data_IF_792518071559
#
_entry.id   IF_792518071559
#
_cell.length_a   1.000
_cell.length_b   1.000
_cell.length_c   1.000
_cell.angle_alpha   90.00
_cell.angle_beta   90.00
_cell.angle_gamma   90.00
#
_symmetry.space_group_name_H-M   'P 1'
#
loop_
_entity.id
_entity.type
_entity.pdbx_description
1 polymer ?
#
# COMPACT_ATOMS: atom_id res chain seq x y z
N UNK A 1 -16.07 22.61 18.61
CA UNK A 1 -17.12 21.15 17.66
C UNK A 1 -16.76 20.13 18.16
N UNK A 2 -17.96 19.37 18.66
CA UNK A 2 -17.69 18.15 19.58
C UNK A 2 -16.81 17.24 19.01
N UNK A 3 -16.01 16.79 20.11
CA UNK A 3 -15.30 15.22 19.27
C UNK A 3 -15.93 14.01 18.97
N UNK A 4 -16.23 13.81 17.90
CA UNK A 4 -17.05 12.20 17.50
C UNK A 4 -16.14 11.23 18.38
N UNK A 5 -16.62 10.46 19.68
CA UNK A 5 -16.09 9.53 20.28
C UNK A 5 -15.85 8.14 18.95
N UNK A 6 -14.97 7.90 19.50
CA UNK A 6 -14.33 6.95 18.28
C UNK A 6 -14.81 5.63 18.79
N UNK A 7 -15.66 5.14 17.89
CA UNK A 7 -16.67 3.48 18.09
C UNK A 7 -15.43 2.68 18.40
N UNK A 8 -15.69 2.07 19.34
CA UNK A 8 -14.73 0.80 19.73
C UNK A 8 -14.61 -0.30 18.39
N UNK A 9 -13.33 -0.71 17.83
CA UNK A 9 -13.28 -1.27 16.86
C UNK A 9 -13.11 -2.62 17.10
N UNK A 10 -13.39 -3.15 18.32
CA UNK A 10 -13.70 -4.32 18.76
C UNK A 10 -15.41 -4.65 19.28
N UNK A 11 -15.96 -5.67 19.01
CA UNK A 11 -17.17 -6.11 19.58
C UNK A 11 -16.48 -6.73 20.89
N UNK A 12 -16.97 -6.53 21.43
CA UNK A 12 -16.73 -7.38 22.88
C UNK A 12 -17.38 -8.48 23.17
N UNK A 13 -16.60 -9.78 23.86
CA UNK A 13 -16.77 -11.19 23.95
C UNK A 13 -17.10 -11.71 25.23
N UNK A 14 -18.17 -12.57 25.35
CA UNK A 14 -18.68 -12.79 26.49
C UNK A 14 -17.55 -14.32 26.33
N UNK A 15 -16.89 -14.06 27.69
CA UNK A 15 -15.72 -15.20 27.76
C UNK A 15 -16.29 -16.21 28.55
N UNK A 16 -16.95 -17.45 28.26
CA UNK A 16 -17.15 -18.31 28.09
C UNK A 16 -15.64 -18.84 28.38
N UNK A 17 -15.47 -19.64 29.70
CA UNK A 17 -14.34 -21.06 29.45
C UNK A 17 -14.67 -22.03 28.88
N UNK A 18 -14.18 -22.62 27.94
CA UNK A 18 -14.51 -23.84 26.88
C UNK A 18 -13.86 -24.75 28.16
N UNK A 19 -15.52 -25.87 28.41
CA UNK A 19 -14.63 -26.95 29.09
C UNK A 19 -13.43 -28.06 27.88
N UNK A 20 -13.13 -28.06 27.64
CA UNK A 20 -11.83 -28.29 26.64
C UNK A 20 -11.33 -29.64 27.54
N UNK A 21 -11.95 -30.88 27.34
CA UNK A 21 -11.55 -31.95 27.94
C UNK A 21 -10.41 -32.69 27.36
N UNK A 22 -10.03 -32.32 25.61
CA UNK A 22 -9.18 -32.68 24.82
C UNK A 22 -8.56 -31.36 24.64
N UNK A 23 -6.73 -31.74 24.20
CA UNK A 23 -6.32 -30.60 24.13
C UNK A 23 -6.36 -29.88 22.64
N UNK A 24 -5.19 -29.11 22.79
CA UNK A 24 -4.83 -29.05 20.79
C UNK A 24 -4.99 -29.88 19.82
N UNK A 25 -5.46 -29.98 18.83
CA UNK A 25 -5.49 -30.92 17.96
C UNK A 25 -3.99 -30.93 17.56
N UNK A 26 -3.91 -32.28 17.51
CA UNK A 26 -2.53 -33.05 16.76
C UNK A 26 -2.72 -32.68 14.72
N UNK A 27 -1.71 -32.87 14.00
CA UNK A 27 -2.32 -33.01 12.74
C UNK A 27 -2.55 -34.28 12.63
N UNK A 28 -2.42 -35.80 13.32
CA UNK A 28 -3.45 -36.97 12.68
C UNK A 28 -4.64 -36.94 13.13
N UNK A 29 -5.13 -36.17 14.18
CA UNK A 29 -6.52 -35.57 14.62
C UNK A 29 -7.09 -34.59 13.72
N UNK A 30 -6.45 -33.79 13.43
CA UNK A 30 -7.11 -32.51 11.95
C UNK A 30 -7.35 -33.62 10.85
N UNK A 31 -7.03 -34.24 10.42
CA UNK A 31 -7.19 -35.11 9.38
C UNK A 31 -8.02 -36.01 8.98
N UNK A 32 -8.86 -36.19 10.36
CA UNK A 32 -9.93 -37.22 10.75
C UNK A 32 -10.95 -36.28 10.98
N UNK A 33 -10.82 -35.23 11.29
CA UNK A 33 -11.83 -33.92 12.03
C UNK A 33 -12.85 -33.81 10.68
N UNK A 34 -14.31 -33.51 11.17
CA UNK A 34 -15.05 -32.71 10.05
C UNK A 34 -14.96 -31.71 9.65
N UNK A 35 -14.89 -31.41 8.53
CA UNK A 35 -14.74 -30.10 7.43
C UNK A 35 -15.87 -29.06 7.45
N UNK A 36 -15.30 -27.99 7.68
CA UNK A 36 -16.86 -26.78 7.67
C UNK A 36 -16.42 -25.57 7.09
N UNK A 37 -16.85 -24.65 6.53
CA UNK A 37 -16.80 -23.55 5.78
C UNK A 37 -16.50 -22.20 6.44
N UNK A 38 -17.51 -22.42 7.84
CA UNK A 38 -17.15 -21.29 8.44
C UNK A 38 -17.73 -21.60 10.12
N UNK A 39 -17.98 -20.49 10.87
CA UNK A 39 -17.72 -20.92 12.06
C UNK A 39 -18.80 -19.70 12.70
N UNK A 40 -19.49 -19.13 13.68
CA UNK A 40 -20.21 -18.31 14.60
C UNK A 40 -19.65 -18.33 15.79
N UNK A 41 -19.49 -16.82 15.94
CA UNK A 41 -18.90 -16.58 17.52
C UNK A 41 -20.14 -15.64 17.87
N UNK A 42 -20.45 -16.09 19.28
CA UNK A 42 -21.39 -14.72 19.68
C UNK A 42 -20.37 -13.74 20.46
N UNK A 43 -21.16 -12.16 20.19
CA UNK A 43 -20.41 -10.92 21.18
C UNK A 43 -21.60 -11.43 22.27
N UNK A 44 -21.12 -10.21 23.50
CA UNK A 44 -21.81 -10.15 25.00
C UNK A 44 -22.77 -9.48 24.22
N UNK A 45 -23.57 -8.66 23.24
CA UNK A 45 -24.89 -8.37 23.07
C UNK A 45 -25.67 -9.58 22.31
N UNK A 46 -24.71 -10.44 22.11
CA UNK A 46 -25.44 -11.86 21.67
C UNK A 46 -25.28 -11.70 19.73
N UNK A 47 -25.34 -10.81 18.95
CA UNK A 47 -24.88 -10.21 17.52
C UNK A 47 -24.21 -11.65 17.54
N UNK A 48 -23.90 -12.45 16.56
CA UNK A 48 -23.38 -13.31 15.71
C UNK A 48 -22.69 -12.88 14.88
N UNK A 49 -21.36 -13.08 14.91
CA UNK A 49 -20.03 -12.59 13.51
C UNK A 49 -19.96 -14.08 12.96
N UNK A 50 -19.64 -13.96 11.90
CA UNK A 50 -19.56 -15.19 10.85
C UNK A 50 -18.47 -15.00 10.38
N UNK A 51 -17.18 -16.18 10.51
CA UNK A 51 -16.19 -16.70 10.31
C UNK A 51 -15.80 -17.52 9.17
N UNK A 52 -15.64 -17.13 7.81
CA UNK A 52 -15.15 -17.61 7.01
C UNK A 52 -13.43 -18.46 6.19
N UNK A 53 -13.17 -19.40 5.71
CA UNK A 53 -12.22 -19.70 5.22
C UNK A 53 -11.36 -18.54 4.67
N UNK A 54 -10.29 -18.52 4.26
CA UNK A 54 -9.67 -16.80 3.72
C UNK A 54 -9.53 -15.58 4.26
N UNK A 55 -10.46 -15.60 5.13
CA UNK A 55 -10.80 -14.44 5.95
C UNK A 55 -9.85 -14.09 6.94
N UNK A 56 -9.44 -13.06 7.24
CA UNK A 56 -8.55 -12.43 8.06
C UNK A 56 -9.08 -12.08 9.66
N UNK A 57 -8.58 -12.61 10.50
CA UNK A 57 -9.16 -12.11 12.20
C UNK A 57 -8.29 -11.76 13.09
N UNK A 58 -8.91 -10.95 13.85
CA UNK A 58 -8.35 -10.69 15.28
C UNK A 58 -8.57 -12.25 16.35
N UNK A 59 -7.74 -12.04 16.66
CA UNK A 59 -7.39 -13.24 17.67
C UNK A 59 -6.99 -12.71 19.75
N UNK A 60 -7.43 -13.00 20.34
CA UNK A 60 -6.75 -13.00 21.57
C UNK A 60 -5.99 -13.72 21.85
N UNK A 61 -4.66 -13.02 22.33
CA UNK A 61 -3.55 -14.19 22.99
C UNK A 61 -3.88 -14.51 24.43
N UNK A 62 -2.85 -15.31 24.91
CA UNK A 62 -3.03 -15.94 25.87
C UNK A 62 -3.46 -15.10 27.19
N UNK A 63 -4.03 -15.46 28.26
CA UNK A 63 -4.37 -14.93 29.61
C UNK A 63 -4.73 -13.25 29.30
N UNK A 64 -5.34 -13.01 28.19
CA UNK A 64 -5.55 -11.32 27.57
C UNK A 64 -7.44 -11.73 27.69
N UNK A 65 -7.98 -10.72 28.23
CA UNK A 65 -9.61 -10.68 28.33
C UNK A 65 -10.00 -9.82 26.87
N UNK A 66 -11.15 -9.67 26.44
CA UNK A 66 -11.65 -9.03 25.70
C UNK A 66 -12.22 -7.66 25.76
N UNK A 67 -10.83 -6.90 26.37
CA UNK A 67 -11.03 -5.38 26.79
C UNK A 67 -11.21 -4.49 26.13
N UNK A 68 -12.07 -3.51 26.02
CA UNK A 68 -11.47 -1.90 24.98
C UNK A 68 -10.76 -1.37 25.68
N UNK A 69 -10.00 -1.69 26.37
CA UNK A 69 -8.64 -1.02 26.58
C UNK A 69 -7.53 -0.89 25.97
N UNK A 70 -7.84 -2.20 25.53
CA UNK A 70 -6.21 -2.60 24.44
C UNK A 70 -6.23 -1.86 23.04
N UNK A 71 -5.46 -1.00 22.29
CA UNK A 71 -5.08 -0.94 21.61
C UNK A 71 -4.68 -2.23 20.36
N UNK A 72 -5.42 -2.05 18.82
CA UNK A 72 -5.83 -3.19 17.99
C UNK A 72 -4.38 -3.56 17.90
N UNK A 73 -3.21 -3.14 17.89
CA UNK A 73 -1.79 -3.98 17.85
C UNK A 73 -1.93 -4.64 18.68
N UNK A 74 -2.49 -4.86 19.91
CA UNK A 74 -2.37 -5.59 20.88
C UNK A 74 -2.69 -7.12 20.57
N UNK A 75 -3.53 -7.26 19.74
CA UNK A 75 -4.54 -8.34 19.22
C UNK A 75 -3.41 -8.93 18.28
N UNK A 76 -3.38 -10.40 18.17
CA UNK A 76 -2.88 -11.52 17.36
C UNK A 76 -3.59 -11.46 16.01
N UNK A 77 -3.22 -11.55 14.71
CA UNK A 77 -4.13 -11.35 13.47
C UNK A 77 -3.39 -12.78 12.79
N UNK A 78 -4.46 -13.58 12.38
CA UNK A 78 -4.80 -14.44 11.73
C UNK A 78 -5.59 -14.51 10.35
N UNK A 79 -4.63 -15.16 9.27
CA UNK A 79 -5.73 -15.41 8.12
C UNK A 79 -6.22 -17.20 8.14
N UNK A 80 -7.56 -17.17 8.04
CA UNK A 80 -8.35 -18.61 8.43
C UNK A 80 -8.28 -19.47 6.89
N UNK A 81 -7.26 -20.77 7.26
CA UNK A 81 -7.30 -21.40 6.38
C UNK A 81 -8.00 -22.89 6.24
N UNK A 82 -8.29 -23.63 7.26
CA UNK A 82 -9.24 -24.58 7.43
C UNK A 82 -9.70 -24.24 8.25
N UNK A 83 -11.37 -25.16 8.25
CA UNK A 83 -12.59 -25.28 10.08
C UNK A 83 -12.31 -26.51 10.27
N UNK A 84 -12.26 -26.93 11.25
CA UNK A 84 -13.17 -28.60 11.30
C UNK A 84 -12.88 -28.55 12.90
N UNK A 85 -14.12 -29.38 13.23
CA UNK A 85 -14.50 -29.64 14.46
C UNK A 85 -13.97 -31.30 14.91
N UNK A 86 -14.39 -31.64 16.27
CA UNK A 86 -14.29 -32.66 16.22
C UNK A 86 -15.88 -33.37 17.02
N UNK A 87 -16.51 -32.26 17.57
CA UNK A 87 -17.71 -32.29 17.27
C UNK A 87 -18.32 -30.96 17.46
N UNK A 88 -20.05 -30.88 17.42
CA UNK A 88 -20.30 -29.08 17.35
C UNK A 88 -19.93 -28.35 18.48
N UNK A 89 -19.30 -28.58 19.59
CA UNK A 89 -19.17 -27.94 20.71
C UNK A 89 -17.01 -27.68 20.33
N UNK A 90 -16.74 -28.57 19.91
CA UNK A 90 -15.18 -28.62 19.58
C UNK A 90 -14.72 -28.33 18.28
N UNK A 91 -14.59 -26.80 18.20
CA UNK A 91 -14.62 -26.33 16.56
C UNK A 91 -13.17 -25.67 16.63
N UNK A 92 -12.06 -26.11 15.19
CA UNK A 92 -10.78 -25.12 15.64
C UNK A 92 -11.01 -24.60 13.99
N UNK A 93 -10.02 -24.03 14.52
CA UNK A 93 -9.57 -23.29 12.81
C UNK A 93 -7.55 -23.09 12.70
N UNK A 94 -7.09 -24.03 11.30
CA UNK A 94 -5.86 -23.70 10.92
C UNK A 94 -6.26 -22.25 10.59
N UNK A 95 -4.87 -21.34 11.31
CA UNK A 95 -4.43 -20.35 11.39
C UNK A 95 -2.94 -20.32 10.41
N UNK A 96 -3.26 -19.01 9.45
CA UNK A 96 -1.84 -18.52 8.78
C UNK A 96 -1.48 -17.19 9.94
N UNK A 97 -0.31 -16.67 10.28
CA UNK A 97 -0.06 -15.87 11.26
C UNK A 97 0.60 -14.79 10.58
N UNK A 98 0.09 -13.55 10.69
CA UNK A 98 0.69 -12.27 10.60
C UNK A 98 1.44 -12.03 12.02
N UNK A 99 3.00 -11.81 11.73
CA UNK A 99 3.77 -11.42 13.31
C UNK A 99 3.85 -9.50 13.13
N UNK A 100 3.67 -9.32 14.29
CA UNK A 100 4.57 -8.22 14.54
C UNK A 100 6.38 -8.02 14.19
N UNK A 101 7.06 -6.63 13.79
CA UNK A 101 8.19 -6.37 13.52
C UNK A 101 9.15 -7.34 14.60
N UNK A 102 8.58 -6.70 16.47
CA UNK A 102 8.91 -6.97 17.51
C UNK A 102 9.54 -8.69 17.23
N UNK A 103 8.18 -9.47 17.07
CA UNK A 103 8.11 -10.68 17.15
C UNK A 103 9.30 -11.56 15.78
N UNK A 104 9.18 -10.79 14.60
CA UNK A 104 9.70 -11.58 13.45
C UNK A 104 11.50 -11.21 14.23
N UNK A 105 11.82 -9.81 14.30
CA UNK A 105 13.11 -9.88 15.21
C UNK A 105 13.83 -10.22 16.37
N UNK A 106 12.49 -11.03 17.04
CA UNK A 106 13.01 -12.14 18.30
C UNK A 106 13.31 -13.46 17.39
N UNK A 107 13.11 -13.31 15.97
CA UNK A 107 13.52 -14.70 15.57
C UNK A 107 14.47 -14.78 14.38
N UNK A 108 14.66 -13.18 14.03
CA UNK A 108 15.67 -13.04 12.65
C UNK A 108 16.04 -11.59 13.37
N UNK A 109 17.10 -11.47 13.76
CA UNK A 109 17.86 -10.18 14.77
C UNK A 109 18.32 -9.46 14.10
N UNK A 110 18.86 -9.97 12.71
CA UNK A 110 18.63 -9.00 11.72
C UNK A 110 17.94 -7.75 11.42
N UNK A 111 16.91 -8.48 11.63
CA UNK A 111 15.44 -7.39 10.46
C UNK A 111 15.34 -5.93 11.54
N UNK A 112 15.36 -4.89 10.87
CA UNK A 112 15.71 -3.26 11.49
C UNK A 112 14.00 -3.57 11.60
N UNK A 113 13.38 -3.32 12.86
CA UNK A 113 12.27 -2.68 13.06
C UNK A 113 11.99 -1.66 12.90
N UNK A 114 13.18 -0.35 13.31
CA UNK A 114 12.60 0.63 13.12
C UNK A 114 11.79 1.70 11.71
N UNK A 115 12.11 0.84 10.88
CA UNK A 115 11.64 0.83 9.27
C UNK A 115 9.97 0.33 9.55
N UNK A 116 9.82 -0.19 10.40
CA UNK A 116 8.34 -0.61 9.90
C UNK A 116 7.14 0.31 10.93
N UNK A 117 6.12 0.39 10.19
CA UNK A 117 5.04 1.37 11.04
C UNK A 117 4.21 0.73 11.72
N UNK A 118 3.55 1.07 12.87
CA UNK A 118 2.64 0.54 14.21
C UNK A 118 1.61 0.22 13.45
N UNK A 119 1.19 -0.17 12.82
CA UNK A 119 0.08 -0.93 12.31
C UNK A 119 0.31 -1.96 11.01
N UNK A 120 2.30 -1.94 11.02
CA UNK A 120 2.01 -3.36 10.21
C UNK A 120 2.47 -4.35 10.41
N UNK A 121 2.68 -5.75 9.46
CA UNK A 121 2.32 -6.44 10.00
C UNK A 121 3.51 -7.71 8.82
N UNK A 122 3.92 -8.73 9.25
CA UNK A 122 4.60 -9.76 8.13
C UNK A 122 3.87 -10.84 8.09
N UNK A 123 3.35 -11.04 7.24
CA UNK A 123 2.54 -12.73 6.85
C UNK A 123 3.35 -13.75 6.63
N UNK A 124 2.96 -14.69 7.84
CA UNK A 124 4.06 -16.05 7.71
C UNK A 124 3.81 -17.04 7.02
N UNK A 125 5.06 -18.35 6.46
CA UNK A 125 4.83 -19.13 6.13
C UNK A 125 4.45 -20.35 7.38
N UNK A 126 3.76 -19.23 8.57
CA UNK A 126 3.41 -20.42 10.04
C UNK A 126 2.16 -20.82 10.17
N UNK A 127 1.87 -22.04 10.69
CA UNK A 127 0.26 -22.36 10.61
C UNK A 127 0.48 -22.59 12.16
N UNK A 128 -0.99 -22.71 12.81
CA UNK A 128 -1.00 -23.42 14.33
C UNK A 128 -2.64 -23.43 14.03
N UNK A 129 -3.22 -24.46 15.16
CA UNK A 129 -4.49 -25.09 15.28
C UNK A 129 -4.96 -23.75 16.48
N UNK A 130 -6.20 -23.22 16.44
CA UNK A 130 -6.76 -22.25 16.73
C UNK A 130 -8.01 -22.72 17.29
N UNK A 131 -8.50 -22.53 18.79
CA UNK A 131 -10.14 -22.57 19.12
C UNK A 131 -10.96 -21.45 18.55
N UNK A 132 -11.75 -21.79 17.77
CA UNK A 132 -12.91 -20.70 17.08
C UNK A 132 -13.34 -19.98 18.45
N UNK A 133 -13.11 -20.15 19.74
CA UNK A 133 -13.46 -19.65 21.18
C UNK A 133 -12.16 -18.24 21.17
N UNK A 134 -11.28 -18.30 20.56
CA UNK A 134 -10.10 -17.06 20.64
C UNK A 134 -10.75 -15.87 19.66
N UNK A 135 -11.59 -16.29 18.77
CA UNK A 135 -11.84 -14.77 17.27
C UNK A 135 -12.64 -13.90 17.96
N UNK A 136 -11.95 -12.87 17.79
CA UNK A 136 -13.16 -11.33 18.21
C UNK A 136 -13.69 -10.90 17.20
N UNK A 137 -13.18 -10.86 16.25
CA UNK A 137 -13.65 -9.60 14.88
C UNK A 137 -12.87 -9.25 14.20
N UNK A 138 -13.50 -9.14 12.53
CA UNK A 138 -12.43 -9.52 11.59
C UNK A 138 -11.48 -8.90 11.66
N UNK A 139 -10.55 -8.38 10.83
CA UNK A 139 -9.46 -7.94 10.45
C UNK A 139 -9.04 -7.31 9.03
N UNK A 140 -8.70 -6.68 8.43
CA UNK A 140 -8.16 -6.13 7.23
C UNK A 140 -6.59 -5.71 7.50
N UNK A 141 -5.81 -6.32 6.90
CA UNK A 141 -4.80 -6.29 6.21
C UNK A 141 -4.48 -5.77 4.93
N UNK A 142 -3.76 -5.10 4.80
CA UNK A 142 -3.55 -4.42 3.31
C UNK A 142 -2.63 -5.09 3.10
N UNK A 143 -2.43 -5.55 1.17
CA UNK A 143 -0.84 -5.69 0.86
C UNK A 143 -0.46 -4.26 0.77
N UNK A 144 0.90 -3.96 0.62
CA UNK A 144 1.49 -2.52 0.29
C UNK A 144 2.73 -3.19 -0.51
N UNK A 145 3.15 -2.91 -1.66
CA UNK A 145 4.08 -3.24 -2.38
C UNK A 145 4.78 -1.22 -2.57
N UNK A 146 5.82 -1.31 -2.48
CA UNK A 146 6.17 0.22 -2.60
C UNK A 146 6.85 0.23 -3.50
N UNK A 147 6.83 -0.40 -4.60
CA UNK A 147 7.21 0.29 -6.18
C UNK A 147 6.00 0.05 -7.20
N UNK A 148 4.77 -0.45 -6.33
CA UNK A 148 4.02 -0.17 -7.38
C UNK A 148 3.18 0.92 -7.50
N UNK A 149 3.04 1.00 -8.99
CA UNK A 149 2.59 2.49 -9.06
C UNK A 149 0.99 3.13 -9.29
N UNK A 150 0.16 1.61 -9.06
CA UNK A 150 -1.20 1.19 -9.09
C UNK A 150 -1.88 0.96 -7.52
N UNK A 151 -0.91 1.14 -6.46
CA UNK A 151 -1.47 0.81 -5.08
C UNK A 151 -2.37 1.38 -4.75
N UNK A 152 -3.12 0.39 -4.56
CA UNK A 152 -4.69 0.62 -3.46
C UNK A 152 -4.34 1.84 -2.37
N UNK A 153 -5.39 2.94 -2.42
CA UNK A 153 -5.02 3.66 -1.34
C UNK A 153 -5.63 2.74 0.41
N UNK A 154 -4.83 3.60 1.44
CA UNK A 154 -5.27 2.98 2.70
C UNK A 154 -4.84 4.27 3.53
N UNK A 155 -5.50 4.43 4.73
CA UNK A 155 -5.04 5.40 5.61
C UNK A 155 -3.94 4.42 6.84
N UNK A 156 -3.67 5.56 7.17
CA UNK A 156 -2.64 5.15 8.12
C UNK A 156 -3.02 4.70 10.08
N UNK A 157 -4.12 4.11 9.98
CA UNK A 157 -4.56 3.46 10.72
C UNK A 157 -5.31 1.73 10.64
N UNK A 158 -4.96 1.60 9.54
CA UNK A 158 -5.12 0.26 8.62
C UNK A 158 -3.82 -0.33 9.12
N UNK A 159 -4.40 -1.90 9.40
CA UNK A 159 -2.95 -3.24 9.10
C UNK A 159 -2.80 -3.07 7.93
N UNK A 160 -1.36 -3.33 7.47
CA UNK A 160 -0.30 -3.78 6.38
C UNK A 160 0.40 -4.17 6.72
N UNK A 161 0.83 -5.38 5.16
CA UNK A 161 2.23 -6.46 4.61
C UNK A 161 3.02 -5.74 3.62
N UNK A 162 4.12 -5.44 3.94
CA UNK A 162 4.87 -5.39 2.86
C UNK A 162 5.64 -6.71 2.58
N UNK A 163 5.92 -6.85 4.00
CA UNK A 163 6.89 -8.48 3.93
C UNK A 163 6.00 -9.57 4.26
N UNK A 164 7.07 -11.18 3.29
CA UNK A 164 6.13 -12.51 3.84
C UNK A 164 7.71 -12.66 4.71
N UNK A 165 7.37 -13.28 5.57
CA UNK A 165 8.18 -14.23 6.74
C UNK A 165 8.29 -15.85 6.31
N UNK A 166 9.32 -16.03 5.86
CA UNK A 166 9.73 -17.54 5.72
C UNK A 166 10.08 -17.80 7.22
N UNK A 167 9.12 -18.54 8.17
CA UNK A 167 9.41 -18.40 9.43
C UNK A 167 10.99 -19.62 9.48
N UNK A 168 10.31 -20.87 8.94
CA UNK A 168 11.34 -21.76 8.93
C UNK A 168 12.71 -21.48 7.71
N UNK A 169 13.13 -20.66 7.09
CA UNK A 169 14.02 -20.73 6.74
C UNK A 169 15.02 -19.22 7.51
N UNK A 170 14.15 -18.50 8.19
CA UNK A 170 14.52 -17.15 8.90
C UNK A 170 14.53 -16.37 7.41
N UNK A 171 13.62 -15.77 6.62
CA UNK A 171 13.86 -15.25 5.37
C UNK A 171 13.09 -14.25 5.35
N UNK A 172 13.38 -13.00 5.28
CA UNK A 172 12.29 -11.46 4.36
C UNK A 172 12.13 -11.56 3.49
N UNK A 173 10.48 -11.71 2.80
CA UNK A 173 10.65 -11.49 1.58
C UNK A 173 9.73 -10.31 1.25
N UNK A 174 10.05 -9.31 0.30
CA UNK A 174 11.06 -9.36 -0.51
C UNK A 174 12.24 -8.77 0.29
N UNK A 175 13.66 -8.59 -0.33
CA UNK A 175 15.04 -7.97 0.59
C UNK A 175 14.34 -6.69 0.78
N UNK A 176 14.73 -6.61 1.97
CA UNK A 176 14.50 -4.71 2.35
C UNK A 176 15.23 -3.59 1.48
N UNK A 177 16.55 -4.17 1.12
CA UNK A 177 17.44 -3.70 0.44
C UNK A 177 16.81 -3.04 -0.83
N UNK A 178 15.94 -3.45 -1.39
CA UNK A 178 15.31 -3.15 -2.65
C UNK A 178 14.17 -2.31 -2.69
N UNK A 179 13.95 -2.19 -1.39
CA UNK A 179 12.31 -1.23 -1.58
C UNK A 179 12.95 0.28 -0.42
N UNK A 180 14.57 -0.03 0.09
CA UNK A 180 14.79 1.56 0.51
C UNK A 180 14.78 2.56 0.45
N UNK A 181 15.25 3.56 0.46
CA UNK A 181 15.56 4.98 0.44
C UNK A 181 17.15 4.78 0.37
N UNK A 182 17.83 5.82 -0.72
CA UNK A 182 18.95 5.89 -0.90
C UNK A 182 20.03 5.81 0.41
N UNK A 183 19.31 6.07 1.38
CA UNK A 183 20.06 6.12 2.35
C UNK A 183 19.99 4.62 3.30
N UNK A 184 19.58 3.90 2.85
CA UNK A 184 18.92 2.34 3.44
C UNK A 184 17.90 2.25 4.38
N UNK A 185 17.72 3.37 4.50
CA UNK A 185 16.13 2.99 5.67
C UNK A 185 14.57 3.29 4.63
N UNK A 186 13.67 1.82 5.25
CA UNK A 186 12.73 1.51 4.79
C UNK A 186 11.89 2.93 4.59
N UNK A 187 10.44 3.41 4.14
CA UNK A 187 9.57 3.84 4.31
C UNK A 187 8.64 3.66 5.26
N UNK A 188 8.62 4.28 6.67
CA UNK A 188 8.00 4.26 7.70
C UNK A 188 6.68 5.20 7.62
N UNK A 189 5.30 4.95 7.57
CA UNK A 189 4.19 5.43 7.27
C UNK A 189 3.76 7.06 8.84
N UNK A 190 4.53 6.32 10.08
CA UNK A 190 4.63 7.06 11.26
C UNK A 190 5.60 8.03 11.13
N UNK A 191 6.53 7.85 10.76
CA UNK A 191 8.00 8.09 11.21
C UNK A 191 7.89 9.42 9.64
N UNK A 192 7.81 9.54 8.90
CA UNK A 192 7.91 9.63 7.34
C UNK A 192 6.91 10.60 6.58
N UNK A 193 6.65 11.94 7.07
CA UNK A 193 5.33 12.20 6.54
C UNK A 193 5.40 12.56 4.98
N UNK A 194 6.17 12.70 3.83
CA UNK A 194 6.17 12.66 2.84
C UNK A 194 7.60 11.97 2.38
N UNK A 195 7.53 11.39 1.21
CA UNK A 195 8.74 10.88 0.48
C UNK A 195 8.51 11.22 -0.96
N UNK A 196 9.64 11.31 -1.67
CA UNK A 196 9.54 11.64 -3.24
C UNK A 196 9.62 10.44 -4.21
N UNK A 197 9.17 10.37 -4.88
CA UNK A 197 8.63 8.79 -5.85
C UNK A 197 8.99 8.64 -7.35
N UNK A 198 9.76 8.27 -7.60
CA UNK A 198 10.29 7.94 -9.04
C UNK A 198 9.44 7.39 -9.64
N UNK A 199 8.72 7.35 -10.97
CA UNK A 199 7.88 6.83 -11.77
C UNK A 199 8.29 6.04 -12.79
N UNK A 200 9.83 5.81 -12.92
CA UNK A 200 10.55 5.25 -13.65
C UNK A 200 10.71 4.01 -13.92
N UNK A 201 10.30 3.29 -14.56
CA UNK A 201 10.47 1.58 -14.63
C UNK A 201 11.37 1.27 -14.13
N UNK A 202 12.62 1.21 -14.24
CA UNK A 202 13.73 0.69 -13.23
C UNK A 202 14.19 1.47 -12.14
N UNK A 203 13.19 2.43 -12.00
CA UNK A 203 14.13 2.88 -10.51
C UNK A 203 12.66 2.69 -9.71
N UNK A 204 11.59 3.39 -9.83
CA UNK A 204 10.24 2.73 -9.18
C UNK A 204 10.42 2.92 -7.34
N UNK A 205 11.65 3.22 -7.21
CA UNK A 205 11.82 3.87 -5.50
C UNK A 205 11.13 5.67 -5.00
N UNK A 206 11.17 5.25 -3.72
CA UNK A 206 11.00 6.37 -2.94
C UNK A 206 11.91 6.93 -1.93
N UNK A 207 12.24 7.83 -2.22
CA UNK A 207 12.82 8.76 -1.57
C UNK A 207 12.78 9.46 -0.32
N UNK A 208 13.49 9.93 0.94
CA UNK A 208 13.05 10.47 2.19
C UNK A 208 13.49 12.04 1.70
N UNK A 209 12.72 13.43 2.16
CA UNK A 209 13.15 14.49 1.40
C UNK A 209 14.72 15.23 1.60
N UNK A 210 15.02 14.84 3.29
CA UNK A 210 16.43 15.13 3.42
C UNK A 210 17.31 14.08 2.46
N UNK A 211 17.14 13.16 1.90
CA UNK A 211 18.08 12.26 1.28
C UNK A 211 18.47 12.64 -0.36
N UNK A 212 17.27 14.16 -0.46
CA UNK A 212 17.37 14.29 -1.47
C UNK A 212 17.87 15.58 -2.00
N UNK A 213 18.95 15.76 -3.32
CA UNK A 213 19.00 17.61 -3.54
C UNK A 213 18.50 17.78 -5.18
N UNK A 214 18.38 19.40 -4.56
CA UNK A 214 17.77 20.30 -5.54
C UNK A 214 18.69 20.22 -6.50
N UNK A 215 17.82 20.57 -7.84
CA UNK A 215 18.87 20.99 -8.95
C UNK A 215 19.57 21.62 -8.87
N UNK A 216 20.67 22.31 -10.04
CA UNK A 216 21.82 22.77 -9.80
C UNK A 216 21.39 24.02 -10.45
N UNK A 217 20.31 24.45 -11.03
CA UNK A 217 19.42 25.55 -11.79
C UNK A 217 18.34 25.65 -11.38
N UNK A 218 18.09 27.45 -10.82
CA UNK A 218 16.28 26.89 -10.66
C UNK A 218 15.54 27.34 -12.25
N UNK A 219 14.87 26.29 -12.04
CA UNK A 219 13.88 26.34 -13.14
C UNK A 219 12.76 26.85 -13.27
N UNK A 220 12.49 27.69 -13.87
CA UNK A 220 11.05 28.48 -14.39
C UNK A 220 9.71 27.58 -13.71
N UNK A 221 8.51 28.01 -13.28
CA UNK A 221 7.34 27.00 -13.00
C UNK A 221 6.87 26.21 -14.39
N UNK A 222 7.32 26.76 -15.46
CA UNK A 222 6.94 25.60 -16.41
C UNK A 222 6.92 25.07 -17.09
N UNK A 223 8.68 25.20 -16.99
CA UNK A 223 9.88 24.32 -17.65
C UNK A 223 9.86 23.10 -16.47
N UNK A 224 9.93 23.67 -14.88
CA UNK A 224 9.57 22.37 -14.05
C UNK A 224 8.67 21.30 -14.17
N UNK A 225 7.09 22.19 -14.45
CA UNK A 225 6.35 21.29 -14.26
C UNK A 225 6.15 20.30 -15.93
N UNK A 226 6.54 20.85 -16.73
CA UNK A 226 6.94 19.81 -18.01
C UNK A 226 7.86 18.89 -17.89
N UNK A 227 8.85 19.02 -17.01
CA UNK A 227 9.48 17.93 -16.74
C UNK A 227 9.12 17.37 -15.85
N UNK A 228 8.43 17.63 -14.70
CA UNK A 228 7.61 16.46 -14.16
C UNK A 228 6.90 15.58 -15.01
N UNK A 229 6.06 15.96 -16.52
CA UNK A 229 5.18 14.98 -16.85
C UNK A 229 6.19 14.37 -18.20
N UNK A 230 7.23 14.55 -18.09
CA UNK A 230 8.72 13.66 -18.50
C UNK A 230 8.99 12.83 -18.02
N UNK A 231 8.71 12.99 -17.05
CA UNK A 231 8.85 11.67 -16.16
C UNK A 231 8.27 10.60 -16.27
N UNK A 232 8.16 9.87 -17.09
CA UNK A 232 7.26 8.96 -17.73
C UNK A 232 7.37 7.41 -16.90
N UNK A 233 6.11 7.26 -16.51
CA UNK A 233 6.03 5.90 -15.99
C UNK A 233 5.94 4.56 -16.54
N UNK A 234 5.99 4.40 -17.74
CA UNK A 234 5.98 3.60 -18.94
C UNK A 234 7.41 3.14 -19.34
N UNK A 235 8.56 4.20 -19.51
CA UNK A 235 9.49 4.17 -20.41
C UNK A 235 10.51 4.90 -19.39
N UNK A 236 11.63 4.16 -19.61
CA UNK A 236 13.21 4.45 -18.93
C UNK A 236 13.96 5.74 -19.65
N UNK A 237 12.95 5.50 -20.92
CA UNK A 237 13.73 6.78 -22.05
C UNK A 237 12.99 7.96 -21.84
N UNK A 238 14.53 9.25 -22.22
CA UNK A 238 14.78 10.66 -21.92
C UNK A 238 13.83 10.77 -23.09
N UNK A 239 12.10 11.12 -23.07
CA UNK A 239 11.71 11.26 -23.83
C UNK A 239 10.40 13.16 -23.85
N UNK A 240 11.42 13.73 -24.09
CA UNK A 240 10.38 14.95 -24.30
C UNK A 240 8.92 14.81 -24.94
N UNK A 241 7.83 15.81 -24.22
CA UNK A 241 6.44 15.78 -25.11
C UNK A 241 6.64 15.94 -26.63
N UNK A 242 7.64 16.62 -26.90
CA UNK A 242 7.68 16.81 -28.52
C UNK A 242 8.69 15.73 -29.22
N UNK A 243 8.81 14.69 -28.48
CA UNK A 243 9.85 13.60 -28.97
C UNK A 243 8.56 12.79 -29.23
N UNK A 244 7.66 12.31 -28.29
CA UNK A 244 6.14 11.56 -28.26
C UNK A 244 5.23 12.43 -29.66
N UNK A 245 5.31 13.72 -29.78
CA UNK A 245 4.37 14.52 -30.25
C UNK A 245 4.76 14.24 -31.44
N UNK A 246 5.69 14.48 -32.45
CA UNK A 246 7.34 14.54 -33.02
C UNK A 246 7.23 13.79 -34.08
N UNK A 247 6.97 11.58 -33.46
CA UNK A 247 6.93 10.31 -33.88
C UNK A 247 6.12 9.95 -35.04
N UNK A 248 5.23 10.92 -35.82
CA UNK A 248 4.88 11.06 -36.76
C UNK A 248 5.99 11.11 -38.26
N UNK A 249 5.56 9.76 -39.65
CA UNK A 249 5.85 10.09 -40.15
C UNK A 249 5.72 11.55 -41.56
N UNK A 250 6.62 12.64 -40.99
CA UNK A 250 6.42 13.97 -41.62
C UNK A 250 5.85 13.51 -42.87
N UNK A 251 5.12 13.98 -43.40
CA UNK A 251 4.81 14.18 -45.12
C UNK A 251 6.10 15.52 -45.30
N UNK A 252 6.52 15.71 -46.26
CA UNK A 252 7.88 16.60 -46.88
C UNK A 252 7.29 17.72 -46.24
N UNK A 253 7.90 18.52 -45.62
CA UNK A 253 7.48 20.32 -45.33
C UNK A 253 8.17 20.69 -46.12
N UNK A 254 7.58 21.78 -46.98
CA UNK A 254 7.84 22.84 -47.49
C UNK A 254 8.44 23.84 -46.72
N UNK A 255 10.11 24.09 -46.98
CA UNK A 255 10.67 25.29 -46.20
C UNK A 255 9.72 27.04 -46.74
N UNK A 256 9.56 27.49 -45.24
CA UNK A 256 9.35 28.65 -45.53
C UNK A 256 7.67 28.98 -44.98
N UNK A 257 7.92 28.88 -43.59
CA UNK A 257 7.18 29.72 -42.65
C UNK A 257 7.27 29.17 -40.71
N UNK A 258 7.41 30.41 -40.41
CA UNK A 258 7.95 30.62 -38.70
C UNK A 258 6.39 30.18 -38.09
N UNK A 259 5.85 29.21 -38.43
CA UNK A 259 4.53 28.85 -37.53
C UNK A 259 4.78 28.74 -36.24
N UNK A 260 4.46 29.52 -35.14
CA UNK A 260 4.83 28.67 -33.46
C UNK A 260 4.10 27.36 -33.34
N UNK A 261 4.77 26.82 -33.77
CA UNK A 261 4.65 24.98 -33.51
C UNK A 261 3.20 25.30 -31.88
N UNK A 262 1.93 24.95 -31.89
CA UNK A 262 1.32 24.73 -30.86
C UNK A 262 2.13 24.03 -29.94
N UNK A 263 1.88 24.21 -28.43
CA UNK A 263 2.83 23.24 -27.47
C UNK A 263 1.38 21.37 -27.45
N UNK A 264 2.03 20.54 -27.60
CA UNK A 264 1.17 19.38 -27.67
C UNK A 264 0.49 19.06 -26.20
N UNK A 265 0.46 19.85 -25.31
CA UNK A 265 -0.28 19.40 -24.16
C UNK A 265 -1.44 20.62 -24.18
N UNK A 266 -2.01 21.56 -25.09
CA UNK A 266 -2.85 22.38 -25.31
C UNK A 266 -3.70 21.21 -26.06
N UNK A 267 -4.17 20.19 -26.28
CA UNK A 267 -4.81 19.58 -26.88
C UNK A 267 -5.51 18.63 -25.45
N UNK A 268 -5.32 19.00 -24.38
CA UNK A 268 -5.15 17.95 -23.57
C UNK A 268 -6.57 18.59 -22.22
N UNK A 269 -7.09 18.36 -21.28
CA UNK A 269 -7.94 19.29 -20.49
C UNK A 269 -6.86 19.73 -19.62
N UNK A 270 -6.98 21.14 -18.95
CA UNK A 270 -6.42 21.34 -18.10
C UNK A 270 -6.36 20.79 -16.35
N UNK A 271 -7.25 20.39 -16.15
CA UNK A 271 -7.11 19.30 -15.02
C UNK A 271 -6.83 17.82 -15.15
N UNK A 272 -6.31 17.71 -16.44
CA UNK A 272 -5.74 16.26 -16.77
C UNK A 272 -4.16 16.96 -16.64
N UNK A 273 -3.80 18.03 -17.21
CA UNK A 273 -2.40 18.45 -17.38
C UNK A 273 -2.07 18.82 -15.96
N UNK A 274 -3.15 19.14 -15.35
CA UNK A 274 -2.62 19.79 -13.43
C UNK A 274 -2.36 18.92 -13.25
N UNK A 275 -3.31 17.70 -13.26
CA UNK A 275 -2.54 16.31 -12.61
C UNK A 275 -1.41 15.95 -12.62
N UNK A 276 -0.98 15.66 -13.85
CA UNK A 276 0.44 15.28 -14.51
C UNK A 276 1.37 16.35 -13.75
N UNK A 277 1.15 17.31 -14.03
CA UNK A 277 2.14 18.26 -13.61
C UNK A 277 2.84 18.52 -12.31
N UNK A 278 2.04 17.69 -10.81
CA UNK A 278 2.03 17.12 -9.77
C UNK A 278 3.30 15.92 -10.02
N UNK A 279 4.22 16.83 -8.42
CA UNK A 279 5.05 15.89 -7.80
C UNK A 279 4.22 14.76 -7.36
N UNK A 280 5.23 13.57 -7.69
CA UNK A 280 4.77 11.89 -6.44
C UNK A 280 5.17 12.01 -5.70
N UNK A 281 4.84 11.84 -4.76
CA UNK A 281 4.76 11.84 -3.18
C UNK A 281 3.88 10.72 -2.06
N UNK A 282 4.82 10.11 -1.72
CA UNK A 282 4.35 9.04 -0.37
C UNK A 282 4.00 9.66 1.00
N UNK A 283 3.63 9.42 1.87
CA UNK A 283 3.02 9.72 3.03
C UNK A 283 2.18 10.56 3.36
N UNK A 284 1.49 9.98 4.88
CA UNK A 284 0.23 10.99 5.11
C UNK A 284 0.08 12.18 5.05
N UNK A 285 1.18 12.88 4.58
CA UNK A 285 0.70 14.10 4.42
C UNK A 285 0.19 14.49 2.90
N UNK A 286 0.44 13.67 2.03
CA UNK A 286 0.39 13.41 0.78
C UNK A 286 -1.16 13.14 0.31
N UNK A 287 -1.73 12.26 1.34
CA UNK A 287 -3.12 11.46 0.93
C UNK A 287 -3.19 10.03 0.93
N UNK A 288 -2.91 9.95 2.24
CA UNK A 288 -2.75 8.21 3.39
C UNK A 288 -1.08 8.09 3.09
N UNK A 289 -0.99 6.16 3.36
CA UNK A 289 0.40 5.82 3.87
C UNK A 289 0.88 5.84 2.46
N UNK A 290 0.22 5.65 1.14
CA UNK A 290 0.54 5.67 -0.60
C UNK A 290 0.82 7.25 -1.20
N UNK A 291 -0.15 7.75 -0.39
CA UNK A 291 0.22 9.67 -1.46
C UNK A 291 -0.50 9.20 -3.00
N UNK A 292 -0.32 10.51 -3.86
CA UNK A 292 -0.87 10.82 -4.87
C UNK A 292 -0.41 10.01 -6.22
N UNK A 293 0.45 8.76 -5.46
CA UNK A 293 1.12 8.02 -6.86
C UNK A 293 0.00 7.43 -8.13
N UNK A 294 -0.67 6.85 -7.59
CA UNK A 294 -1.53 6.15 -8.53
C UNK A 294 -2.36 7.31 -9.25
N UNK A 295 -3.28 8.35 -8.68
CA UNK A 295 -4.00 9.32 -9.14
C UNK A 295 -2.63 10.53 -10.83
N UNK A 296 -1.51 10.60 -10.02
CA UNK A 296 -0.43 11.27 -10.78
C UNK A 296 0.03 10.34 -12.03
N UNK A 297 0.12 8.91 -11.56
CA UNK A 297 1.02 8.15 -12.66
C UNK A 297 -0.29 7.99 -13.67
N UNK A 298 -1.51 7.97 -13.37
CA UNK A 298 -2.66 7.68 -14.28
C UNK A 298 -2.53 8.75 -15.01
N UNK A 299 -2.78 10.01 -14.86
CA UNK A 299 -2.86 10.92 -15.73
C UNK A 299 -1.88 11.44 -16.49
N UNK A 300 0.09 10.47 -16.48
CA UNK A 300 0.82 11.00 -16.95
C UNK A 300 0.81 10.09 -18.04
N UNK A 301 0.40 8.59 -17.68
CA UNK A 301 -0.16 7.43 -18.57
C UNK A 301 -0.96 7.73 -19.74
N UNK A 302 -2.22 8.38 -19.34
CA UNK A 302 -3.46 8.80 -20.57
C UNK A 302 -2.77 10.30 -21.53
N UNK A 303 -1.47 10.96 -20.82
CA UNK A 303 -0.63 11.51 -21.70
C UNK A 303 0.23 11.21 -22.76
N UNK A 304 0.55 10.48 -22.35
CA UNK A 304 1.67 9.51 -22.94
C UNK A 304 1.13 8.92 -23.89
N UNK A 305 0.34 7.95 -23.60
CA UNK A 305 -0.86 6.90 -25.02
C UNK A 305 -1.25 8.11 -25.74
N UNK A 306 -1.83 8.97 -25.79
CA UNK A 306 -2.22 9.92 -26.33
C UNK A 306 -1.45 10.81 -27.59
N UNK A 307 -0.34 10.77 -26.88
CA UNK A 307 1.22 11.48 -27.83
C UNK A 307 1.80 10.18 -28.64
N UNK A 308 2.27 9.49 -27.84
CA UNK A 308 2.88 8.45 -28.59
C UNK A 308 1.53 7.61 -29.87
N UNK A 309 -0.18 6.74 -29.28
CA UNK A 309 -0.47 6.88 -30.71
C UNK A 309 -1.03 7.80 -31.55
N UNK A 310 -0.98 8.83 -30.98
CA UNK A 310 -1.66 10.29 -31.56
C UNK A 310 -3.28 9.79 -31.67
N UNK A 311 -3.77 9.28 -31.07
CA UNK A 311 -5.08 8.92 -30.23
C UNK A 311 -5.37 9.79 -29.46
N UNK A 312 -7.08 10.45 -29.77
CA UNK A 312 -8.01 11.34 -29.08
C UNK A 312 -7.50 10.57 -27.89
N UNK A 313 -8.09 11.54 -26.84
CA UNK A 313 -8.23 11.10 -25.01
C UNK A 313 -9.55 10.49 -25.05
N UNK A 314 -9.36 9.60 -24.27
CA UNK A 314 -10.73 8.85 -24.07
C UNK A 314 -11.84 9.71 -23.40
N UNK A 315 -12.87 9.35 -23.76
CA UNK A 315 -13.97 10.33 -23.13
C UNK A 315 -14.10 10.27 -21.91
N UNK A 316 -14.10 8.53 -21.21
CA UNK A 316 -14.18 8.30 -19.79
C UNK A 316 -12.74 8.36 -19.23
N UNK A 317 -12.05 8.97 -19.96
CA UNK A 317 -10.88 9.77 -18.64
C UNK A 317 -10.62 9.97 -16.97
N UNK A 318 -11.66 10.53 -17.20
CA UNK A 318 -12.46 11.10 -15.44
C UNK A 318 -12.41 9.88 -14.86
N UNK A 319 -13.38 8.97 -15.41
CA UNK A 319 -12.86 7.35 -14.47
C UNK A 319 -12.30 6.90 -13.82
N UNK A 320 -10.72 7.27 -15.13
CA UNK A 320 -9.75 6.84 -14.93
C UNK A 320 -8.64 7.34 -14.23
N UNK A 321 -8.84 8.70 -13.18
CA UNK A 321 -7.72 9.22 -12.57
C UNK A 321 -8.64 9.61 -11.79
N UNK A 322 -8.26 9.69 -10.42
CA UNK A 322 -8.90 10.11 -9.17
C UNK A 322 -8.04 12.31 -9.18
N UNK A 323 -8.68 13.14 -9.75
CA UNK A 323 -7.98 14.32 -10.20
C UNK A 323 -7.94 15.23 -8.62
N UNK A 324 -8.97 14.78 -7.75
CA UNK A 324 -8.58 15.43 -6.62
C UNK A 324 -7.61 14.62 -5.65
N UNK A 325 -7.39 13.21 -5.87
CA UNK A 325 -6.19 12.38 -4.64
C UNK A 325 -4.82 12.91 -5.62
N UNK A 326 -4.82 13.27 -7.10
CA UNK A 326 -3.71 13.82 -7.59
C UNK A 326 -3.23 15.58 -6.88
N UNK A 327 -3.87 16.10 -6.83
CA UNK A 327 -3.59 17.39 -6.61
C UNK A 327 -4.19 17.70 -5.30
N UNK A 328 -3.03 17.43 -4.46
CA UNK A 328 -2.98 17.21 -2.55
C UNK A 328 -3.61 18.38 -1.87
N UNK A 329 -4.17 18.50 -0.91
CA UNK A 329 -4.76 19.81 -0.56
C UNK A 329 -3.53 20.94 0.16
N UNK A 330 -2.99 21.97 -0.31
CA UNK A 330 -2.57 23.60 0.60
C UNK A 330 -1.11 21.92 0.63
N UNK A 331 -0.50 22.29 -0.56
CA UNK A 331 0.79 22.89 0.15
C UNK A 331 1.95 24.27 -0.64
N UNK A 332 2.16 24.72 0.34
CA UNK A 332 3.33 25.55 0.24
C UNK A 332 4.40 25.12 -0.33
N UNK A 333 4.68 25.55 -1.58
CA UNK A 333 5.63 25.12 -2.71
C UNK A 333 6.77 23.87 -2.52
N UNK A 334 6.01 22.66 -2.31
CA UNK A 334 7.22 21.53 -2.15
C UNK A 334 8.24 21.74 -2.88
N UNK A 335 9.47 21.94 -2.50
CA UNK A 335 10.87 21.70 -2.63
C UNK A 335 10.89 20.89 -3.57
N UNK A 336 11.50 21.27 -5.16
CA UNK A 336 11.91 20.53 -6.64
C UNK A 336 13.39 19.75 -6.26
N UNK A 337 13.16 18.31 -6.48
CA UNK A 337 14.38 17.76 -6.24
C UNK A 337 14.68 16.24 -7.49
N UNK A 338 16.04 16.18 -7.05
CA UNK A 338 16.68 15.11 -8.24
C UNK A 338 16.83 14.13 -7.89
N UNK A 339 15.93 13.13 -8.53
CA UNK A 339 16.30 11.23 -8.10
C UNK A 339 17.77 11.26 -8.07
N UNK A 340 18.22 10.51 -6.99
CA UNK A 340 19.77 9.88 -7.06
C UNK A 340 19.98 8.98 -8.19
N UNK A 341 18.86 8.32 -8.37
CA UNK A 341 19.25 6.94 -9.41
C UNK A 341 18.82 7.31 -10.98
N UNK A 342 17.91 8.59 -11.14
CA UNK A 342 17.80 8.88 -13.11
C UNK A 342 18.01 10.60 -13.19
N UNK A 343 18.25 10.58 -12.69
CA UNK A 343 18.65 12.18 -12.78
C UNK A 343 17.66 13.28 -12.87
N UNK A 344 16.34 12.70 -12.91
CA UNK A 344 15.33 12.70 -13.28
C UNK A 344 14.40 13.64 -12.07
N UNK A 345 13.56 15.18 -12.38
CA UNK A 345 12.98 15.89 -11.15
C UNK A 345 11.46 14.96 -11.06
N UNK A 346 11.79 15.18 -9.37
CA UNK A 346 11.05 14.49 -8.22
C UNK A 346 10.27 15.45 -7.47
#
# INVERSE_FOLDING_TARGET
>A
MPRRKKKSLFTHKKVSKPKFTLGIPTDREWETMQHYACFVVPDEEGNQHSFKIHQTAFILPDGVLPDTSHHPTAYWIGRIKQIRARNEEDVWARVQWYWSPQEVNSVIKSFDVSGCGQYERIMSDYYDYVSTASFCDHATVMRYDERAVDQEEFDSDHFYCRFDLEYRARRILPNVENTACCCGVSYNPDRDPVMHFCPRPACRAAYHQECLTRPDKKLDKIARNRKFIENWPDTDENLSIEDLAGSRPCRKRRKGLKSSVPDPLEQFPETLVRAAQQQIVKGVQAGGVVGNVKAVVAARQLIYCSLLEGSPLPTDWKDKIDVEAAIPPKRKGTPVFVCPQCKNLI
#
